data_IF_556186048649
#
_entry.id   IF_556186048649
#
_cell.length_a   1.000
_cell.length_b   1.000
_cell.length_c   1.000
_cell.angle_alpha   90.00
_cell.angle_beta   90.00
_cell.angle_gamma   90.00
#
_symmetry.space_group_name_H-M   'P 1'
#
loop_
_entity.id
_entity.type
_entity.pdbx_description
1 polymer ?
#
# COMPACT_ATOMS: atom_id res chain seq x y z
N UNK A 1 15.14 10.21 -9.01
CA UNK A 1 15.01 8.74 -8.61
C UNK A 1 14.34 8.61 -9.96
N UNK A 2 15.07 7.66 -10.55
CA UNK A 2 14.83 6.93 -11.60
C UNK A 2 13.66 6.21 -11.31
N UNK A 3 13.26 5.31 -12.19
CA UNK A 3 11.65 4.56 -12.27
C UNK A 3 12.56 2.67 -11.46
N UNK A 4 13.49 2.62 -11.88
CA UNK A 4 14.35 1.53 -10.86
C UNK A 4 14.67 1.59 -9.49
N UNK A 5 15.67 2.85 -9.28
CA UNK A 5 15.70 3.62 -7.71
C UNK A 5 14.37 3.74 -7.29
N UNK A 6 13.06 4.27 -7.71
CA UNK A 6 11.98 4.31 -7.27
C UNK A 6 11.46 3.08 -7.05
N UNK A 7 11.48 1.65 -8.14
CA UNK A 7 10.96 0.43 -7.64
C UNK A 7 12.23 -0.44 -6.52
N UNK A 8 12.76 0.05 -6.27
CA UNK A 8 13.98 -0.68 -5.28
C UNK A 8 13.41 -0.33 -3.92
N UNK A 9 13.14 1.35 -4.08
CA UNK A 9 12.88 1.88 -2.54
C UNK A 9 11.46 1.39 -2.09
N UNK A 10 10.73 0.98 -3.24
CA UNK A 10 9.28 0.83 -2.52
C UNK A 10 8.81 -0.86 -2.63
N UNK A 11 10.13 -1.82 -2.52
CA UNK A 11 10.58 -3.01 -2.41
C UNK A 11 10.88 -2.90 -0.83
N UNK A 12 11.80 -2.00 -0.65
CA UNK A 12 12.74 -1.93 1.01
C UNK A 12 11.30 -1.42 1.57
N UNK A 13 10.44 -0.49 0.86
CA UNK A 13 9.23 0.17 1.83
C UNK A 13 8.55 -1.36 2.40
N UNK A 14 8.28 -2.22 0.97
CA UNK A 14 7.55 -3.39 1.38
C UNK A 14 8.09 -4.23 2.72
N UNK A 15 8.87 -4.74 2.37
CA UNK A 15 9.66 -5.31 3.28
C UNK A 15 9.99 -4.79 4.96
N UNK A 16 10.25 -3.72 4.64
CA UNK A 16 10.06 -2.81 6.18
C UNK A 16 8.37 -2.99 6.52
N UNK A 17 7.67 -3.19 6.38
CA UNK A 17 6.13 -3.44 6.78
C UNK A 17 5.85 -5.07 6.90
N UNK A 18 5.98 -5.48 6.21
CA UNK A 18 6.03 -7.02 6.36
C UNK A 18 7.21 -7.27 7.52
N UNK A 19 8.01 -6.72 7.68
CA UNK A 19 9.30 -7.03 8.88
C UNK A 19 8.74 -6.46 10.69
N UNK A 20 7.26 -5.64 10.35
CA UNK A 20 7.18 -4.86 11.36
C UNK A 20 6.00 -5.87 12.32
N UNK A 21 6.21 -6.31 13.84
CA UNK A 21 5.45 -6.89 14.43
C UNK A 21 4.55 -6.43 15.31
N UNK A 22 4.51 -5.03 15.12
CA UNK A 22 3.21 -4.63 15.81
C UNK A 22 2.03 -4.36 15.82
N UNK A 23 0.96 -4.13 15.81
CA UNK A 23 -0.56 -4.52 15.02
C UNK A 23 -0.34 -2.85 14.12
N UNK A 24 -0.66 -2.88 13.00
CA UNK A 24 -1.06 -1.34 12.24
C UNK A 24 -2.70 -1.03 12.36
N UNK A 25 -2.81 0.07 12.34
CA UNK A 25 -4.34 0.60 11.92
C UNK A 25 -4.92 -0.11 10.63
N UNK A 26 -6.47 -1.02 10.97
CA UNK A 26 -6.73 -1.09 9.67
C UNK A 26 -6.97 -0.52 8.50
N UNK A 27 -7.30 1.09 8.89
CA UNK A 27 -7.18 2.02 7.55
C UNK A 27 -6.00 2.12 6.95
N UNK A 28 -4.97 2.32 7.95
CA UNK A 28 -3.30 2.51 7.19
C UNK A 28 -3.33 1.09 6.37
N UNK A 29 -3.63 0.04 6.97
CA UNK A 29 -3.44 -1.43 5.93
C UNK A 29 -4.24 -1.49 4.59
N UNK A 30 -5.49 -0.54 4.86
CA UNK A 30 -6.45 -0.58 3.56
C UNK A 30 -5.67 0.53 2.51
N UNK A 31 -5.05 1.36 3.05
CA UNK A 31 -4.64 2.55 2.15
C UNK A 31 -3.20 1.78 1.80
N UNK A 32 -2.06 1.26 2.41
CA UNK A 32 -0.96 0.35 1.94
C UNK A 32 -1.01 -0.67 0.83
N UNK A 33 -2.24 -1.44 0.59
CA UNK A 33 -3.68 -2.66 0.32
C UNK A 33 -3.21 -2.15 -1.09
N UNK A 34 -4.30 -0.88 -1.34
CA UNK A 34 -4.71 -0.52 -2.53
C UNK A 34 -3.54 0.69 -3.21
N UNK A 35 -2.61 1.10 -2.59
CA UNK A 35 -1.37 1.69 -2.98
C UNK A 35 -0.44 0.51 -3.92
N UNK A 36 -0.26 -0.29 -3.06
CA UNK A 36 0.69 -1.70 -3.24
C UNK A 36 0.13 -2.25 -4.59
N UNK A 37 -1.40 -2.63 -4.56
CA UNK A 37 -1.80 -3.12 -5.47
C UNK A 37 -1.98 -2.69 -7.30
N UNK A 38 -2.07 -1.18 -7.18
CA UNK A 38 -1.60 -0.12 -8.06
C UNK A 38 -0.15 0.07 -8.55
N UNK A 39 0.51 -0.46 -7.07
CA UNK A 39 2.19 -0.02 -7.72
C UNK A 39 2.39 -1.10 -8.62
N UNK A 40 1.75 -2.16 -7.96
CA UNK A 40 2.03 -3.68 -8.87
C UNK A 40 1.35 -4.09 -10.07
N UNK A 41 0.59 -2.76 -10.34
CA UNK A 41 -0.62 -3.42 -11.74
C UNK A 41 -2.03 -4.16 -11.43
N UNK A 42 -1.70 -5.08 -10.25
CA UNK A 42 -2.52 -5.99 -10.15
C UNK A 42 -4.26 -5.71 -10.03
N UNK A 43 -4.65 -6.06 -10.98
CA UNK A 43 -5.89 -5.84 -10.90
C UNK A 43 -6.98 -6.92 -10.73
N UNK A 44 -6.39 -8.04 -9.68
CA UNK A 44 -7.31 -9.29 -8.94
C UNK A 44 -8.41 -8.44 -8.11
N UNK A 45 -9.28 -9.55 -7.59
CA UNK A 45 -10.14 -8.87 -7.27
C UNK A 45 -10.19 -8.91 -5.43
N UNK A 46 -10.42 -8.31 -4.40
CA UNK A 46 -10.25 -8.69 -3.47
C UNK A 46 -11.39 -10.06 -2.95
N UNK A 47 -10.33 -11.16 -1.91
CA UNK A 47 -11.02 -12.48 -1.81
C UNK A 47 -11.19 -12.53 -0.29
N UNK A 48 -11.51 -12.00 0.18
CA UNK A 48 -11.42 -12.42 1.76
C UNK A 48 -12.42 -13.25 1.95
N UNK A 49 -12.66 -14.23 2.85
CA UNK A 49 -13.76 -15.10 3.41
C UNK A 49 -15.03 -14.24 4.00
N UNK A 50 -14.72 -12.73 4.38
CA UNK A 50 -15.67 -12.07 4.87
C UNK A 50 -16.42 -10.70 3.93
N UNK A 51 -17.35 -10.76 3.88
CA UNK A 51 -17.39 -10.03 2.54
C UNK A 51 -17.62 -8.21 2.86
N UNK A 52 -17.45 -8.09 4.17
CA UNK A 52 -17.46 -6.52 4.38
C UNK A 52 -15.91 -6.30 4.48
N UNK A 53 -14.84 -7.31 4.57
CA UNK A 53 -13.42 -6.78 4.56
C UNK A 53 -13.55 -6.46 3.01
N UNK A 54 -13.80 -7.10 1.66
CA UNK A 54 -13.99 -7.22 0.69
C UNK A 54 -14.27 -5.99 0.35
N UNK A 55 -15.48 -5.17 0.80
CA UNK A 55 -15.89 -4.17 0.21
C UNK A 55 -15.13 -2.62 1.00
N UNK A 56 -14.50 -2.84 1.75
CA UNK A 56 -13.15 -2.05 2.43
C UNK A 56 -12.45 -2.10 1.47
N UNK A 57 -11.34 -3.26 1.26
CA UNK A 57 -10.95 -3.54 0.16
C UNK A 57 -11.38 -2.33 -1.49
N UNK A 58 -12.17 -3.26 -1.83
CA UNK A 58 -12.97 -2.46 -3.09
C UNK A 58 -13.13 -1.12 -3.31
N UNK A 59 -13.34 -0.15 -2.21
CA UNK A 59 -13.80 1.01 -1.99
C UNK A 59 -11.73 1.26 -1.70
N UNK A 60 -11.43 0.88 -0.90
CA UNK A 60 -9.65 1.73 -1.09
C UNK A 60 -9.13 1.76 -2.51
N UNK A 61 -9.65 0.65 -2.91
CA UNK A 61 -8.95 0.49 -4.39
C UNK A 61 -9.51 1.32 -5.49
N UNK A 62 -10.87 1.62 -5.28
CA UNK A 62 -11.74 2.87 -5.70
C UNK A 62 -11.18 4.14 -5.38
N UNK A 63 -10.77 4.20 -4.70
CA UNK A 63 -10.24 5.52 -4.26
C UNK A 63 -8.91 6.39 -4.64
N UNK A 64 -8.02 4.83 -5.06
CA UNK A 64 -6.47 5.04 -6.00
C UNK A 64 -6.45 4.77 -7.65
N UNK A 65 -8.50 4.92 -7.94
CA UNK A 65 -7.94 4.34 -8.88
C UNK A 65 -7.55 5.14 -10.34
N UNK A 66 -7.20 6.11 -9.99
CA UNK A 66 -6.46 7.57 -10.84
C UNK A 66 -4.94 7.60 -11.22
N UNK A 67 -4.50 7.02 -10.29
CA UNK A 67 -3.33 7.30 -9.66
C UNK A 67 -2.31 6.40 -10.30
N UNK A 68 -0.78 6.50 -11.15
CA UNK A 68 -0.14 5.88 -11.89
C UNK A 68 0.55 5.00 -11.18
N UNK A 69 1.24 4.17 -11.70
CA UNK A 69 1.91 2.81 -10.70
C UNK A 69 3.31 3.54 -10.20
N UNK A 70 3.96 4.58 -11.11
CA UNK A 70 4.73 5.36 -10.23
C UNK A 70 4.50 6.52 -8.92
N UNK A 71 3.34 6.99 -9.14
CA UNK A 71 2.76 7.64 -8.30
C UNK A 71 2.45 6.80 -6.90
N UNK A 72 1.82 5.36 -7.05
CA UNK A 72 1.30 4.57 -5.95
C UNK A 72 2.71 4.42 -5.34
N UNK A 73 3.51 3.51 -6.18
CA UNK A 73 5.18 3.81 -5.21
C UNK A 73 5.32 4.70 -5.01
N UNK A 74 5.38 5.86 -5.22
CA UNK A 74 5.90 7.01 -3.88
C UNK A 74 4.59 7.09 -3.14
N UNK A 75 3.95 7.47 -3.32
CA UNK A 75 3.02 7.67 -2.18
C UNK A 75 2.88 6.13 -0.89
N UNK A 76 3.25 5.06 -1.36
CA UNK A 76 3.32 4.14 -0.67
C UNK A 76 4.82 4.27 0.46
N UNK A 77 5.76 4.48 -0.31
CA UNK A 77 6.96 4.90 0.48
C UNK A 77 6.76 6.26 1.22
N UNK A 78 6.29 7.08 1.16
CA UNK A 78 6.08 8.14 2.53
C UNK A 78 4.94 7.65 2.75
N UNK A 79 3.70 7.26 2.93
CA UNK A 79 3.21 6.35 3.92
C UNK A 79 3.63 5.61 5.46
N UNK A 80 4.80 4.75 4.57
CA UNK A 80 5.70 3.79 5.59
C UNK A 80 6.49 4.59 6.21
N UNK A 81 7.47 5.70 5.55
CA UNK A 81 8.39 6.53 5.90
C UNK A 81 7.24 7.61 7.23
N UNK A 82 6.09 8.20 6.99
CA UNK A 82 5.38 9.03 8.04
C UNK A 82 5.14 8.07 9.11
N UNK A 83 4.35 6.87 8.89
CA UNK A 83 4.18 5.95 10.05
C UNK A 83 5.26 5.69 10.97
N UNK A 84 6.76 5.46 10.84
CA UNK A 84 7.64 5.34 11.25
C UNK A 84 8.83 6.15 12.01
N UNK A 85 8.15 7.45 11.30
CA UNK A 85 8.89 8.78 11.67
C UNK A 85 8.14 9.39 12.72
N UNK A 86 6.91 9.28 13.52
CA UNK A 86 6.03 10.17 14.36
C UNK A 86 5.04 9.12 15.06
N UNK A 87 5.42 7.42 14.53
CA UNK A 87 4.90 6.73 15.58
C UNK A 87 6.15 5.87 16.54
N UNK A 88 6.43 6.37 17.50
CA UNK A 88 6.84 5.42 18.48
C UNK A 88 6.13 4.65 19.33
#
# INVERSE_FOLDING_TARGET
MTSEELHTEFLAAVDRINAHTEPFPADFLLRLYAYYKKATNDYGRPSSSKPIINAFKTNALFQVQDVTQDEAKRIYIDLVNNYFLYRK
#
